data_IF_637378445738
#
_entry.id   IF_637378445738
#
_cell.length_a   1.000
_cell.length_b   1.000
_cell.length_c   1.000
_cell.angle_alpha   90.00
_cell.angle_beta   90.00
_cell.angle_gamma   90.00
#
_symmetry.space_group_name_H-M   'P 1'
#
loop_
_entity.id
_entity.type
_entity.pdbx_description
1 polymer ?
#
# COMPACT_ATOMS: atom_id res chain seq x y z
N UNK A 1 24.32 3.16 3.21
CA UNK A 1 23.10 4.26 3.05
C UNK A 1 21.80 3.85 4.78
N UNK A 2 21.88 4.63 5.61
CA UNK A 2 21.41 4.27 6.93
C UNK A 2 19.63 4.32 6.34
N UNK A 3 18.70 3.33 6.38
CA UNK A 3 17.34 3.24 5.95
C UNK A 3 16.46 4.03 6.62
N UNK A 4 16.07 4.47 6.64
CA UNK A 4 14.66 5.83 7.44
C UNK A 4 14.35 5.31 8.79
N UNK A 5 13.62 3.80 8.51
CA UNK A 5 12.99 3.40 9.33
C UNK A 5 13.74 2.82 10.62
N UNK A 6 15.14 2.02 10.01
CA UNK A 6 16.47 1.74 11.07
C UNK A 6 16.40 2.50 12.32
N UNK A 7 16.56 4.08 11.77
CA UNK A 7 16.75 5.60 12.67
C UNK A 7 15.84 5.16 13.62
N UNK A 8 14.57 5.21 13.36
CA UNK A 8 13.68 5.34 14.57
C UNK A 8 14.15 4.32 15.57
N UNK A 9 14.24 2.88 15.16
CA UNK A 9 14.45 2.09 16.39
C UNK A 9 15.92 2.45 17.13
N UNK A 10 16.94 3.13 16.91
CA UNK A 10 17.85 3.99 17.66
C UNK A 10 17.49 4.90 18.29
N UNK A 11 16.40 5.79 17.92
CA UNK A 11 16.25 7.15 18.46
C UNK A 11 14.95 7.06 19.38
N UNK A 12 14.08 6.48 19.38
CA UNK A 12 12.46 6.53 19.74
C UNK A 12 12.16 4.69 20.84
N UNK A 13 11.59 5.09 21.79
CA UNK A 13 11.17 4.05 22.96
C UNK A 13 10.11 3.41 22.28
N UNK A 14 10.15 2.17 23.10
CA UNK A 14 8.98 1.24 22.30
C UNK A 14 7.95 2.01 22.69
N UNK A 15 7.47 2.55 23.37
CA UNK A 15 5.97 3.57 23.31
C UNK A 15 6.17 4.38 22.19
N UNK A 16 7.04 4.60 21.80
CA UNK A 16 7.11 5.82 20.70
C UNK A 16 7.14 4.97 19.08
N UNK A 17 7.65 3.95 19.33
CA UNK A 17 7.95 3.36 18.22
C UNK A 17 6.02 2.56 17.73
N UNK A 18 5.46 2.07 19.12
CA UNK A 18 4.25 1.60 19.19
C UNK A 18 2.93 2.55 18.61
N UNK A 19 3.08 3.68 19.02
CA UNK A 19 2.48 4.79 18.56
C UNK A 19 2.57 5.62 17.12
N UNK A 20 3.97 5.05 16.32
CA UNK A 20 4.25 5.12 15.32
C UNK A 20 3.87 4.24 14.26
N UNK A 21 3.92 3.19 14.71
CA UNK A 21 3.45 1.98 13.65
C UNK A 21 1.69 1.77 14.02
N UNK A 22 1.28 1.48 15.50
CA UNK A 22 0.15 0.90 15.70
C UNK A 22 -1.15 2.00 16.50
N UNK A 23 -0.30 3.31 16.49
CA UNK A 23 -1.38 4.81 17.18
C UNK A 23 -2.74 4.35 16.53
N UNK A 24 -3.15 3.96 15.79
CA UNK A 24 -4.20 3.74 14.95
C UNK A 24 -5.21 3.08 15.79
N UNK A 25 -4.74 2.03 17.01
CA UNK A 25 -5.32 1.00 17.46
C UNK A 25 -6.41 2.22 18.78
N UNK A 26 -5.42 2.99 18.94
CA UNK A 26 -6.03 4.27 20.04
C UNK A 26 -7.35 5.24 19.56
N UNK A 27 -7.32 5.71 18.57
CA UNK A 27 -8.55 5.44 17.43
C UNK A 27 -10.16 5.29 18.73
N UNK A 28 -10.84 6.42 18.78
CA UNK A 28 -12.14 5.84 18.89
C UNK A 28 -12.75 5.66 17.30
N UNK A 29 -14.25 4.97 17.53
CA UNK A 29 -15.35 4.81 15.97
C UNK A 29 -15.19 6.90 15.26
N UNK A 30 -15.52 7.23 16.14
CA UNK A 30 -16.08 8.57 15.75
C UNK A 30 -14.95 9.08 15.42
N UNK A 31 -13.32 9.64 16.06
CA UNK A 31 -12.27 9.61 15.54
C UNK A 31 -11.73 8.90 13.91
N UNK A 32 -12.06 7.32 13.93
CA UNK A 32 -11.61 7.07 12.49
C UNK A 32 -12.47 7.58 11.52
N UNK A 33 -13.72 7.28 11.72
CA UNK A 33 -14.56 7.62 11.46
C UNK A 33 -14.85 9.29 10.37
N UNK A 34 -14.43 10.07 11.35
CA UNK A 34 -14.38 11.56 10.89
C UNK A 34 -12.70 11.53 9.86
N UNK A 35 -11.55 10.82 10.53
CA UNK A 35 -10.19 10.72 9.74
C UNK A 35 -11.24 10.06 7.95
N UNK A 36 -11.84 8.99 8.03
CA UNK A 36 -12.06 8.20 6.72
C UNK A 36 -13.26 9.51 5.90
N UNK A 37 -13.85 10.18 6.26
CA UNK A 37 -14.49 11.46 5.77
C UNK A 37 -13.39 12.24 4.93
N UNK A 38 -13.24 12.97 5.82
CA UNK A 38 -11.64 13.79 5.28
C UNK A 38 -11.17 13.02 3.80
N UNK A 39 -9.99 11.51 4.41
CA UNK A 39 -9.66 11.03 3.43
C UNK A 39 -9.95 10.85 2.10
N UNK A 40 -11.57 10.41 2.22
CA UNK A 40 -12.40 10.51 1.10
C UNK A 40 -12.29 11.25 0.16
N UNK A 41 -12.93 12.73 0.68
CA UNK A 41 -12.66 13.87 0.23
C UNK A 41 -11.85 14.56 -1.13
N UNK A 42 -10.40 14.47 0.04
CA UNK A 42 -9.03 14.46 -0.52
C UNK A 42 -8.68 13.68 -1.70
N UNK A 43 -9.07 12.32 -1.72
CA UNK A 43 -9.14 11.21 -2.58
C UNK A 43 -9.95 12.11 -3.89
N UNK A 44 -10.77 12.22 -3.43
CA UNK A 44 -11.88 12.71 -4.89
C UNK A 44 -11.33 14.15 -5.47
N UNK A 45 -10.92 14.83 -4.23
CA UNK A 45 -10.07 15.87 -5.36
C UNK A 45 -9.00 16.03 -6.06
N UNK A 46 -8.04 14.60 -5.54
CA UNK A 46 -6.63 14.75 -6.52
C UNK A 46 -6.98 13.96 -7.66
N UNK A 47 -8.38 13.37 -7.49
CA UNK A 47 -8.49 11.85 -8.62
C UNK A 47 -9.45 12.59 -9.96
N UNK A 48 -10.24 13.69 -9.21
CA UNK A 48 -11.07 13.81 -10.03
C UNK A 48 -11.20 14.38 -11.62
N UNK A 49 -9.72 15.28 -11.25
CA UNK A 49 -10.12 15.87 -12.55
C UNK A 49 -9.22 14.90 -13.47
N UNK A 50 -8.92 13.99 -13.49
CA UNK A 50 -8.21 13.31 -14.12
C UNK A 50 -9.12 12.39 -15.00
N UNK A 51 -8.50 12.06 -16.12
CA UNK A 51 -9.31 11.45 -17.60
C UNK A 51 -10.38 9.79 -16.72
N UNK A 52 -9.49 9.14 -16.21
CA UNK A 52 -9.99 7.87 -15.62
C UNK A 52 -10.55 8.28 -14.03
N UNK A 53 -10.48 9.48 -13.69
CA UNK A 53 -11.27 9.65 -12.55
C UNK A 53 -12.80 10.73 -12.79
N UNK A 54 -12.65 11.30 -13.88
CA UNK A 54 -14.27 11.89 -14.77
C UNK A 54 -14.80 10.65 -15.15
N UNK A 55 -14.14 9.84 -15.86
CA UNK A 55 -14.93 8.19 -16.15
C UNK A 55 -15.86 7.81 -15.53
N UNK A 56 -15.61 7.65 -13.96
CA UNK A 56 -15.97 6.67 -12.96
C UNK A 56 -16.59 7.48 -12.10
N UNK A 57 -16.50 8.99 -11.88
CA UNK A 57 -17.54 10.17 -11.12
C UNK A 57 -18.23 10.96 -11.63
N UNK A 58 -18.38 10.43 -12.90
CA UNK A 58 -18.91 11.42 -13.83
C UNK A 58 -18.29 12.99 -13.87
N UNK A 59 -19.09 13.94 -14.90
CA UNK A 59 -19.02 15.53 -14.84
C UNK A 59 -19.07 16.72 -13.76
N UNK A 60 -19.83 15.68 -12.85
CA UNK A 60 -20.00 16.34 -11.50
C UNK A 60 -19.07 15.61 -10.49
N UNK A 61 -18.16 16.77 -9.89
CA UNK A 61 -17.44 16.41 -8.71
C UNK A 61 -18.21 15.53 -7.36
N UNK A 62 -18.63 14.91 -6.52
CA UNK A 62 -19.21 14.61 -5.34
C UNK A 62 -18.33 15.57 -4.46
N UNK A 63 -19.28 16.77 -3.95
CA UNK A 63 -18.66 17.64 -2.89
C UNK A 63 -18.86 17.03 -1.62
N UNK A 64 -19.09 15.69 -1.07
CA UNK A 64 -19.86 15.24 0.28
C UNK A 64 -19.70 13.59 0.30
N UNK A 65 -19.63 12.93 0.97
CA UNK A 65 -19.43 11.62 1.38
C UNK A 65 -21.35 11.16 0.78
N UNK A 66 -21.97 11.66 0.92
CA UNK A 66 -23.44 11.12 0.88
C UNK A 66 -23.82 11.18 -1.10
N UNK A 67 -23.04 12.34 -0.99
CA UNK A 67 -23.07 12.72 -2.73
C UNK A 67 -22.36 11.57 -3.28
N UNK A 68 -21.11 11.35 -3.09
CA UNK A 68 -20.40 10.46 -3.33
C UNK A 68 -21.07 8.72 -3.82
N UNK A 69 -21.66 8.48 -2.10
CA UNK A 69 -22.43 7.34 -2.28
C UNK A 69 -23.94 7.16 -3.51
N UNK A 70 -24.29 8.05 -3.36
CA UNK A 70 -25.49 8.04 -4.68
C UNK A 70 -25.18 8.44 -6.18
N UNK A 71 -24.02 9.23 -6.12
CA UNK A 71 -23.85 9.36 -7.60
C UNK A 71 -22.36 8.28 -8.37
N UNK A 72 -21.75 8.10 -7.43
CA UNK A 72 -20.44 7.32 -7.97
C UNK A 72 -20.60 5.17 -8.01
N UNK A 73 -20.62 4.95 -9.18
CA UNK A 73 -21.03 3.46 -8.77
C UNK A 73 -19.86 2.64 -8.41
N UNK A 74 -20.17 1.68 -8.05
CA UNK A 74 -19.62 0.41 -7.74
C UNK A 74 -18.63 0.00 -9.10
N UNK A 75 -17.98 -0.43 -9.24
CA UNK A 75 -16.88 -0.47 -10.11
C UNK A 75 -16.26 -2.43 -10.23
N UNK A 76 -15.87 -2.92 -11.16
CA UNK A 76 -15.08 -3.83 -11.42
C UNK A 76 -13.84 -3.75 -12.17
N UNK A 77 -12.84 -4.44 -12.06
CA UNK A 77 -11.88 -4.61 -13.10
C UNK A 77 -11.62 -4.14 -14.49
N UNK A 78 -13.31 -4.70 -14.91
CA UNK A 78 -13.67 -4.39 -16.10
C UNK A 78 -13.33 -2.67 -16.52
N UNK A 79 -14.25 -2.07 -15.75
CA UNK A 79 -14.05 -0.82 -16.16
C UNK A 79 -13.01 0.22 -16.11
N UNK A 80 -11.92 -0.92 -15.96
CA UNK A 80 -10.34 -0.32 -15.84
C UNK A 80 -9.33 -0.71 -17.08
N UNK A 81 -9.95 -1.96 -17.28
CA UNK A 81 -9.20 -2.85 -18.59
C UNK A 81 -8.60 -1.88 -19.74
N UNK A 82 -9.47 -1.36 -20.23
CA UNK A 82 -9.22 -0.29 -21.55
C UNK A 82 -8.07 0.61 -21.26
N UNK A 83 -7.59 0.94 -19.83
CA UNK A 83 -6.40 1.79 -19.47
C UNK A 83 -5.65 0.98 -19.10
N UNK A 84 -5.76 0.51 -17.80
CA UNK A 84 -4.65 0.00 -16.90
C UNK A 84 -4.15 -1.42 -17.57
N UNK A 85 -4.84 -1.86 -18.77
CA UNK A 85 -4.31 -3.39 -19.34
C UNK A 85 -2.92 -2.33 -19.96
N UNK A 86 -2.99 -1.20 -20.55
CA UNK A 86 -1.92 -0.75 -21.09
C UNK A 86 -0.99 -0.24 -21.01
N UNK A 87 -1.20 0.03 -19.21
CA UNK A 87 -0.53 1.06 -18.14
C UNK A 87 -0.67 2.10 -18.98
N UNK A 88 -2.16 3.15 -19.30
CA UNK A 88 -1.77 4.48 -20.15
C UNK A 88 -1.69 5.31 -18.67
N UNK A 89 -0.44 5.99 -18.54
CA UNK A 89 -0.14 7.22 -17.58
C UNK A 89 -1.30 8.72 -17.94
N UNK A 90 -1.47 8.28 -19.09
CA UNK A 90 -2.14 9.92 -19.33
C UNK A 90 -3.27 10.23 -19.19
N UNK A 91 -4.02 8.98 -18.95
CA UNK A 91 -5.33 8.93 -18.19
C UNK A 91 -5.34 9.20 -16.41
N UNK A 92 -4.47 9.20 -15.74
CA UNK A 92 -4.42 8.99 -14.27
C UNK A 92 -3.95 10.37 -13.61
N UNK A 93 -4.31 10.24 -12.16
CA UNK A 93 -4.40 11.62 -11.68
C UNK A 93 -2.58 12.15 -11.26
N UNK A 94 -1.76 10.98 -11.50
CA UNK A 94 -0.48 11.52 -11.21
C UNK A 94 0.41 10.49 -11.86
N UNK A 95 1.43 10.85 -12.52
CA UNK A 95 2.47 9.59 -12.26
C UNK A 95 3.02 8.92 -11.45
N UNK A 96 2.33 7.03 -12.03
CA UNK A 96 2.99 6.12 -10.84
C UNK A 96 4.18 5.93 -10.60
N UNK A 97 4.85 5.11 -9.33
CA UNK A 97 5.92 4.85 -9.18
C UNK A 97 6.12 4.22 -9.59
N UNK A 98 5.27 2.98 -9.51
CA UNK A 98 5.38 1.62 -10.12
C UNK A 98 4.45 1.27 -10.58
N UNK A 99 4.31 0.07 -11.08
CA UNK A 99 3.52 -0.83 -12.03
C UNK A 99 3.49 -1.92 -11.04
N UNK A 100 2.62 -2.56 -10.64
CA UNK A 100 2.31 -3.62 -10.18
C UNK A 100 0.75 -4.90 -10.77
N UNK A 101 0.91 -6.10 -10.55
CA UNK A 101 -0.18 -6.27 -10.88
C UNK A 101 -0.45 -7.76 -10.20
N UNK A 102 -1.98 -8.17 -10.52
CA UNK A 102 -2.04 -9.40 -9.96
C UNK A 102 -1.94 -10.88 -10.90
N UNK A 103 -2.51 -12.29 -10.53
CA UNK A 103 -2.71 -13.43 -11.80
C UNK A 103 -4.08 -12.57 -12.28
N UNK A 104 -4.97 -12.41 -12.11
CA UNK A 104 -5.98 -12.03 -12.45
C UNK A 104 -6.77 -13.31 -12.94
N UNK A 105 -7.48 -13.42 -14.16
CA UNK A 105 -8.46 -14.49 -14.89
C UNK A 105 -7.66 -14.65 -16.01
N UNK A 106 -7.82 -15.83 -16.26
CA UNK A 106 -7.48 -16.41 -17.75
C UNK A 106 -6.31 -16.01 -18.43
N UNK A 107 -5.65 -16.13 -17.62
CA UNK A 107 -4.02 -15.95 -17.89
C UNK A 107 -3.62 -14.38 -18.45
N UNK A 108 -4.61 -13.29 -18.22
CA UNK A 108 -4.20 -11.99 -18.28
C UNK A 108 -4.41 -11.62 -16.77
N UNK A 109 -2.82 -10.32 -16.67
CA UNK A 109 -2.82 -10.03 -15.60
C UNK A 109 -3.64 -8.52 -15.46
N UNK A 110 -4.49 -8.40 -14.24
CA UNK A 110 -5.05 -7.16 -13.58
C UNK A 110 -3.56 -6.28 -13.44
N UNK A 111 -3.27 -5.16 -14.29
CA UNK A 111 -2.20 -4.17 -14.09
C UNK A 111 -3.11 -2.94 -13.23
N UNK A 112 -2.08 -2.16 -12.28
CA UNK A 112 -2.69 -1.77 -10.91
C UNK A 112 -1.39 -0.66 -10.88
N UNK A 113 -1.70 0.49 -11.25
CA UNK A 113 -0.50 1.99 -10.72
C UNK A 113 -0.64 2.17 -9.45
N UNK A 114 0.50 2.19 -8.74
CA UNK A 114 0.83 2.79 -7.37
C UNK A 114 1.96 4.26 -7.28
N UNK A 115 1.24 4.98 -6.84
CA UNK A 115 1.48 6.37 -6.24
C UNK A 115 2.64 6.34 -5.34
N UNK A 116 3.83 7.29 -5.30
CA UNK A 116 5.20 7.44 -4.47
C UNK A 116 4.52 7.42 -2.30
N UNK A 117 3.40 8.24 -2.82
CA UNK A 117 2.33 8.28 -1.53
C UNK A 117 1.94 7.17 -1.07
N UNK A 118 1.40 6.34 -2.02
CA UNK A 118 0.85 5.31 -1.81
C UNK A 118 1.99 3.93 -1.12
N UNK A 119 3.06 3.82 -1.90
CA UNK A 119 4.08 2.72 -1.19
C UNK A 119 4.52 3.76 0.27
N UNK A 120 4.71 4.88 0.53
CA UNK A 120 4.76 5.08 1.69
C UNK A 120 4.01 4.52 2.91
N UNK A 121 2.74 4.65 2.49
CA UNK A 121 1.96 4.33 3.25
C UNK A 121 2.24 2.95 3.57
N UNK A 122 2.03 1.94 2.46
CA UNK A 122 1.87 0.67 2.84
C UNK A 122 3.41 -0.03 2.88
N UNK A 123 4.26 1.12 2.97
CA UNK A 123 5.46 0.66 3.60
C UNK A 123 5.01 0.12 5.13
N UNK A 124 4.32 1.61 5.83
CA UNK A 124 3.96 1.96 7.32
C UNK A 124 3.56 1.02 7.83
N UNK A 125 2.14 0.49 6.80
CA UNK A 125 0.95 -0.59 7.22
C UNK A 125 1.63 -2.17 7.02
N UNK A 126 2.88 -2.13 6.76
CA UNK A 126 3.51 -3.37 6.87
C UNK A 126 4.22 -3.30 8.15
N UNK A 127 5.19 -2.60 8.28
CA UNK A 127 5.64 -2.67 9.69
C UNK A 127 4.71 -2.49 10.88
N UNK A 128 3.41 -1.66 10.40
CA UNK A 128 2.52 -2.37 11.59
C UNK A 128 1.98 -3.49 11.63
N UNK A 129 2.03 -4.19 10.53
CA UNK A 129 1.34 -5.76 10.63
C UNK A 129 2.83 -6.82 11.00
N UNK A 130 4.13 -6.31 10.55
CA UNK A 130 5.30 -7.05 11.74
C UNK A 130 5.30 -6.67 13.08
N UNK A 131 4.80 -5.05 13.44
CA UNK A 131 4.61 -5.13 15.01
C UNK A 131 3.59 -6.17 16.09
N UNK A 132 2.33 -5.96 15.40
CA UNK A 132 1.22 -6.70 16.09
C UNK A 132 1.50 -7.94 15.85
N UNK A 133 2.21 -8.76 14.76
CA UNK A 133 2.70 -10.01 14.76
C UNK A 133 3.62 -10.43 15.49
N UNK A 134 4.36 -9.65 15.70
CA UNK A 134 5.32 -9.84 16.96
C UNK A 134 5.40 -9.46 18.35
N UNK A 135 4.23 -8.66 18.69
CA UNK A 135 3.47 -8.27 19.88
C UNK A 135 3.01 -9.28 20.81
N UNK A 136 3.25 -9.65 22.03
CA UNK A 136 2.15 -10.41 22.68
C UNK A 136 1.15 -9.90 23.24
N UNK A 137 1.81 -8.37 23.55
CA UNK A 137 0.46 -7.29 23.81
C UNK A 137 0.68 -5.77 23.53
N UNK A 138 -0.27 -4.90 24.05
CA UNK A 138 0.19 -3.47 23.65
C UNK A 138 1.28 -2.99 24.04
N UNK A 139 1.89 -1.94 23.45
CA UNK A 139 2.93 -1.70 23.79
C UNK A 139 4.67 -2.08 23.53
N UNK A 140 4.30 -3.62 22.92
CA UNK A 140 5.48 -4.45 22.95
C UNK A 140 6.29 -4.22 21.52
N UNK A 141 7.49 -4.16 21.41
CA UNK A 141 7.67 -4.14 20.29
C UNK A 141 8.95 -5.52 20.20
N UNK A 142 8.96 -6.00 19.37
CA UNK A 142 9.77 -7.45 19.77
C UNK A 142 10.84 -7.90 18.51
N UNK A 143 11.07 -7.13 17.30
CA UNK A 143 11.81 -7.15 16.32
C UNK A 143 12.86 -5.17 15.84
N UNK A 144 13.69 -5.30 15.67
CA UNK A 144 14.55 -4.62 15.20
C UNK A 144 15.39 -4.68 13.83
N UNK A 145 15.93 -3.30 13.46
CA UNK A 145 16.54 -3.36 12.60
C UNK A 145 17.32 -4.75 11.86
N UNK A 146 17.31 -5.67 10.97
CA UNK A 146 17.94 -6.94 10.28
C UNK A 146 16.75 -8.12 10.55
N UNK A 147 15.63 -7.83 11.20
CA UNK A 147 14.76 -9.05 11.55
C UNK A 147 15.02 -9.96 10.66
N UNK A 148 14.53 -11.41 10.75
CA UNK A 148 14.42 -12.27 9.43
C UNK A 148 13.08 -12.43 9.17
N UNK A 149 12.15 -12.28 7.95
CA UNK A 149 11.45 -12.04 6.88
C UNK A 149 11.16 -12.91 6.01
N UNK A 150 9.90 -14.15 6.67
CA UNK A 150 9.72 -14.92 5.26
C UNK A 150 9.34 -14.55 4.39
N UNK A 151 10.03 -15.18 2.81
CA UNK A 151 8.98 -14.29 1.85
C UNK A 151 8.87 -15.71 1.33
N UNK A 152 7.70 -15.90 1.59
CA UNK A 152 6.42 -16.61 0.59
C UNK A 152 5.48 -16.14 -0.43
N UNK A 153 6.25 -14.70 -0.96
CA UNK A 153 5.29 -14.08 -1.79
C UNK A 153 5.93 -14.62 -3.43
N UNK A 154 5.00 -13.94 -4.40
CA UNK A 154 5.39 -14.27 -6.15
C UNK A 154 6.33 -12.79 -5.90
N UNK A 155 7.16 -12.95 -7.06
CA UNK A 155 8.01 -11.83 -7.21
C UNK A 155 7.72 -10.27 -7.62
N UNK A 156 8.16 -9.42 -7.75
CA UNK A 156 7.80 -7.93 -8.68
C UNK A 156 7.69 -9.08 -9.87
N UNK A 157 6.50 -8.41 -11.27
CA UNK A 157 5.67 -7.59 -10.78
C UNK A 157 4.73 -7.67 -9.82
N UNK A 158 4.25 -8.83 -9.65
CA UNK A 158 3.20 -9.00 -8.34
C UNK A 158 3.42 -7.98 -7.33
N UNK A 159 1.93 -7.52 -7.08
CA UNK A 159 1.99 -6.77 -5.98
C UNK A 159 2.77 -7.04 -4.64
N UNK A 160 2.55 -7.78 -4.18
CA UNK A 160 3.21 -8.58 -2.61
C UNK A 160 5.00 -8.48 -2.78
N UNK A 161 5.58 -9.08 -4.27
CA UNK A 161 6.86 -8.83 -3.90
C UNK A 161 6.98 -7.62 -4.42
N UNK A 162 6.50 -6.70 -5.17
CA UNK A 162 6.53 -5.39 -5.47
C UNK A 162 7.05 -4.08 -4.06
N UNK A 163 6.22 -4.77 -3.44
CA UNK A 163 5.85 -4.10 -1.91
C UNK A 163 7.08 -4.27 -0.98
N UNK A 164 7.55 -5.47 -1.32
CA UNK A 164 8.37 -5.94 -0.18
C UNK A 164 9.84 -5.31 -0.75
N UNK A 165 10.09 -5.28 -2.38
CA UNK A 165 11.19 -4.13 -2.80
C UNK A 165 10.59 -2.73 -1.75
N UNK A 166 10.08 -2.61 -2.56
CA UNK A 166 9.48 -0.83 -1.76
C UNK A 166 9.99 -1.07 -0.19
N UNK A 167 9.74 -2.10 0.40
CA UNK A 167 9.84 -2.07 2.19
C UNK A 167 11.40 -2.53 2.37
N UNK A 168 11.64 -2.78 1.46
CA UNK A 168 13.83 -2.92 1.57
C UNK A 168 14.69 -2.03 1.67
N UNK A 169 13.67 -0.62 1.30
CA UNK A 169 14.28 0.36 0.94
C UNK A 169 14.00 1.38 2.07
N UNK A 170 13.10 1.22 3.18
CA UNK A 170 12.82 2.28 4.22
C UNK A 170 13.41 1.33 5.64
N UNK A 171 13.55 -0.21 5.61
CA UNK A 171 13.71 -0.94 6.87
C UNK A 171 14.93 -1.74 6.44
N UNK A 172 15.77 -2.76 7.51
CA UNK A 172 16.78 -3.51 7.03
C UNK A 172 16.05 -4.85 7.67
N UNK A 173 16.10 -5.78 6.98
CA UNK A 173 15.63 -7.55 6.90
C UNK A 173 15.86 -8.28 6.35
N UNK A 174 16.66 -9.25 7.30
CA UNK A 174 16.73 -10.70 5.97
C UNK A 174 15.98 -11.49 5.63
N UNK A 175 15.48 -11.39 4.18
CA UNK A 175 14.79 -12.44 3.89
C UNK A 175 15.16 -14.10 3.48
N UNK A 176 13.89 -14.57 3.77
CA UNK A 176 14.32 -16.51 3.77
C UNK A 176 13.59 -16.47 3.05
N UNK A 177 13.29 -17.06 2.01
CA UNK A 177 15.34 -17.41 1.54
C UNK A 177 15.77 -15.78 0.85
N UNK A 178 17.09 -15.62 0.53
CA UNK A 178 17.15 -14.25 0.32
C UNK A 178 16.62 -13.75 -0.91
N UNK A 179 16.49 -12.36 -0.86
CA UNK A 179 15.53 -11.87 -2.03
C UNK A 179 16.89 -12.12 -3.09
N UNK A 180 17.82 -12.08 -3.72
CA UNK A 180 18.16 -12.23 -4.89
C UNK A 180 18.32 -13.32 -5.25
N UNK A 181 17.82 -14.79 -4.35
CA UNK A 181 18.35 -15.89 -5.05
C UNK A 181 16.70 -16.17 -4.97
N UNK A 182 15.63 -15.50 -4.22
CA UNK A 182 14.00 -15.75 -4.38
C UNK A 182 13.92 -15.03 -5.31
N UNK A 183 14.24 -13.93 -6.14
CA UNK A 183 13.52 -13.05 -7.26
C UNK A 183 14.01 -14.33 -8.18
N UNK A 184 14.82 -14.83 -8.62
CA UNK A 184 14.88 -15.76 -10.03
C UNK A 184 14.27 -17.25 -10.24
N UNK A 185 13.55 -17.62 -8.88
CA UNK A 185 13.31 -19.24 -8.63
C UNK A 185 11.50 -18.54 -8.66
N UNK A 186 10.54 -19.57 -9.97
CA UNK A 186 9.66 -19.63 -9.70
C UNK A 186 8.78 -19.83 -8.37
N UNK A 187 7.45 -19.27 -8.14
CA UNK A 187 6.77 -19.19 -6.95
C UNK A 187 6.49 -20.94 -6.81
N UNK A 188 6.74 -21.53 -7.34
CA UNK A 188 6.48 -23.01 -6.73
C UNK A 188 7.29 -23.59 -6.37
N UNK A 189 8.64 -23.21 -6.13
CA UNK A 189 9.84 -23.85 -5.88
C UNK A 189 10.78 -22.79 -4.55
N UNK A 190 9.59 -21.71 -3.93
CA UNK A 190 10.26 -20.69 -2.96
C UNK A 190 9.89 -20.87 -2.05
#
# INVERSE_FOLDING_TARGET
MVRAEDAYFDKLTHRELWKRYCGFLDLSIEEFMAIQKELLLDQIERVWSSTLGRKIMGDSKPGSVDEFRHTVPLTTFEDYTPYLSEQREDVLACKPALWCHSSGRQGQFKWVPHSADFLERANKACLSIVTLASARQRGEINYGPGFRFLLVLPPPPYMSGSMIDSLAKRVSFKALPPRDTAGNMPFQRR
#
